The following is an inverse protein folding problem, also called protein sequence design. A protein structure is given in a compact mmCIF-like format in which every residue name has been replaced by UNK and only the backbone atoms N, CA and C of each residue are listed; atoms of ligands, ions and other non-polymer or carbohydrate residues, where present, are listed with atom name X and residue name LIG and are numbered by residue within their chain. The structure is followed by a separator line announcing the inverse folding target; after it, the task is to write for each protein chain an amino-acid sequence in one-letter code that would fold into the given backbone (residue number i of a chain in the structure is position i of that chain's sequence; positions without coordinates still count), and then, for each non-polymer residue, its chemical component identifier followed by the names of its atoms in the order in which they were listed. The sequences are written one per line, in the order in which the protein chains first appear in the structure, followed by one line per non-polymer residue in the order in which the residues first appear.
data_IF_486056315294
#
_entry.id   IF_486056315294
#
_cell.length_a   1.000
_cell.length_b   1.000
_cell.length_c   1.000
_cell.angle_alpha   90.00
_cell.angle_beta   90.00
_cell.angle_gamma   90.00
#
_symmetry.space_group_name_H-M   'P 1'
#
loop_
_entity.id
_entity.type
_entity.pdbx_description
1 polymer ?
#
# COMPACT_ATOMS: atom_id res chain seq x y z
N UNK A 1 3.18 -16.37 4.03
CA UNK A 1 4.15 -17.14 3.98
C UNK A 1 3.96 -18.06 2.41
N UNK A 2 2.69 -17.96 1.49
CA UNK A 2 2.90 -17.94 0.21
C UNK A 2 3.14 -16.52 -0.90
N UNK A 3 2.13 -15.60 0.29
CA UNK A 3 2.58 -14.25 -0.52
C UNK A 3 3.80 -13.53 -0.68
N UNK A 4 4.66 -13.89 0.45
CA UNK A 4 5.99 -13.14 0.34
C UNK A 4 7.02 -13.46 -0.73
N UNK A 5 6.92 -14.55 -1.57
CA UNK A 5 8.22 -14.88 -2.52
C UNK A 5 6.91 -15.10 -4.27
N UNK A 6 6.05 -14.42 -3.98
CA UNK A 6 5.31 -13.16 -5.32
C UNK A 6 5.74 -12.28 -5.38
N UNK A 7 5.99 -11.53 -4.11
CA UNK A 7 6.34 -9.81 -3.72
C UNK A 7 8.16 -9.63 -4.47
N UNK A 8 8.15 -10.99 -3.92
CA UNK A 8 10.11 -11.11 -4.35
C UNK A 8 10.15 -11.29 -6.05
N UNK A 9 9.46 -11.80 -6.40
CA UNK A 9 9.35 -12.25 -7.81
C UNK A 9 9.24 -11.29 -8.45
N UNK A 10 8.51 -10.43 -7.91
CA UNK A 10 7.75 -8.98 -9.03
C UNK A 10 8.92 -7.63 -8.73
N UNK A 11 9.52 -7.97 -7.73
CA UNK A 11 10.73 -6.95 -7.82
C UNK A 11 11.76 -7.16 -8.17
N UNK A 12 12.05 -8.39 -8.98
CA UNK A 12 13.27 -8.55 -9.68
C UNK A 12 13.08 -8.58 -11.17
N UNK A 13 11.95 -7.63 -12.02
CA UNK A 13 11.71 -7.55 -12.78
C UNK A 13 11.37 -6.18 -13.46
N UNK A 14 11.60 -5.06 -12.68
CA UNK A 14 11.37 -3.61 -13.44
C UNK A 14 12.49 -2.67 -13.08
N UNK A 15 12.46 -2.13 -13.86
CA UNK A 15 13.38 -0.90 -14.07
C UNK A 15 12.79 0.40 -13.59
N UNK A 16 12.00 0.26 -12.61
CA UNK A 16 10.80 1.06 -12.27
C UNK A 16 11.30 1.24 -10.66
N UNK A 17 11.40 2.77 -10.38
CA UNK A 17 11.10 2.86 -8.57
C UNK A 17 10.29 1.94 -8.12
N UNK A 18 10.77 1.18 -7.29
CA UNK A 18 9.92 0.22 -6.03
C UNK A 18 8.80 0.99 -5.50
N UNK A 19 8.72 1.97 -5.09
CA UNK A 19 7.62 2.92 -5.33
C UNK A 19 6.45 3.23 -5.97
N UNK A 20 6.80 3.45 -7.52
CA UNK A 20 6.04 3.66 -8.48
C UNK A 20 5.46 2.24 -9.03
N UNK A 21 5.91 1.31 -8.74
CA UNK A 21 5.38 -0.51 -8.69
C UNK A 21 4.30 -0.42 -7.75
N UNK A 22 5.06 -0.26 -6.66
CA UNK A 22 4.10 -0.53 -5.29
C UNK A 22 2.59 0.28 -5.33
N UNK A 23 2.97 1.50 -5.88
CA UNK A 23 1.65 2.53 -6.39
C UNK A 23 0.74 2.12 -7.05
N UNK A 24 1.36 1.61 -8.42
CA UNK A 24 0.47 0.89 -9.38
C UNK A 24 -0.38 -0.53 -8.75
N UNK A 25 0.44 -1.23 -8.05
CA UNK A 25 -0.05 -2.39 -7.64
C UNK A 25 -1.53 -2.00 -6.21
N UNK A 26 -1.04 -0.90 -5.84
CA UNK A 26 -2.19 -0.56 -4.94
C UNK A 26 -3.67 -0.07 -5.78
N UNK A 27 -3.52 0.35 -7.42
CA UNK A 27 -4.67 0.38 -7.77
C UNK A 27 -5.12 -0.90 -9.18
N UNK A 28 -4.59 -2.00 -8.85
CA UNK A 28 -4.65 -3.22 -9.59
C UNK A 28 -6.20 -3.88 -9.85
N UNK A 29 -6.11 -3.87 -10.99
CA UNK A 29 -7.26 -5.04 -11.59
C UNK A 29 -7.71 -5.74 -10.55
N UNK A 30 -6.75 -7.00 -9.83
CA UNK A 30 -6.74 -7.59 -9.13
C UNK A 30 -6.19 -7.83 -7.58
N UNK A 31 -7.61 -8.82 -7.14
CA UNK A 31 -7.55 -7.83 -5.71
C UNK A 31 -6.11 -8.92 -4.77
N UNK A 32 -6.06 -9.69 -4.88
CA UNK A 32 -4.72 -10.23 -4.27
C UNK A 32 -3.81 -9.46 -4.51
N UNK A 33 -3.36 -8.48 -5.87
CA UNK A 33 -2.15 -7.86 -6.13
C UNK A 33 -2.57 -6.59 -4.82
N UNK A 34 -3.48 -5.98 -4.98
CA UNK A 34 -3.96 -4.72 -3.89
C UNK A 34 -3.88 -5.16 -2.63
N UNK A 35 -4.60 -6.59 -1.88
CA UNK A 35 -4.22 -7.00 -0.93
C UNK A 35 -3.01 -7.15 -0.49
N UNK A 36 -2.01 -7.66 -0.96
CA UNK A 36 -0.74 -7.83 -0.73
C UNK A 36 0.59 -5.82 -1.08
N UNK A 37 -0.48 -5.31 -2.13
CA UNK A 37 0.54 -4.00 -2.11
C UNK A 37 0.03 -2.92 -0.51
N UNK A 38 -1.33 -3.28 -0.08
CA UNK A 38 -1.54 -2.28 1.10
C UNK A 38 -0.95 -2.82 2.22
N UNK A 39 -0.79 -4.17 2.20
CA UNK A 39 0.32 -5.26 2.92
C UNK A 39 1.76 -4.17 3.45
N UNK A 40 2.16 -4.37 2.31
CA UNK A 40 3.48 -3.93 2.01
C UNK A 40 3.27 -2.45 2.87
N UNK A 41 2.77 -1.65 1.89
CA UNK A 41 2.49 -0.29 1.95
C UNK A 41 2.52 -0.29 3.72
N UNK A 42 1.95 -0.71 4.49
CA UNK A 42 2.17 -0.34 6.02
C UNK A 42 3.07 -1.01 6.31
N UNK A 43 3.57 -2.38 6.03
CA UNK A 43 5.26 -2.12 6.25
C UNK A 43 6.35 -1.17 6.02
N UNK A 44 6.31 -0.75 5.34
CA UNK A 44 7.01 0.33 4.66
C UNK A 44 6.92 1.72 5.27
N UNK A 45 5.74 1.76 5.19
CA UNK A 45 5.27 3.31 6.71
C UNK A 45 5.87 3.05 7.75
N UNK A 46 5.73 2.01 8.25
CA UNK A 46 6.36 1.48 9.84
C UNK A 46 7.97 1.42 9.47
N UNK A 47 8.68 1.06 8.85
CA UNK A 47 9.87 1.04 8.87
C UNK A 47 10.79 1.79 8.22
N UNK A 48 10.66 2.33 6.78
CA UNK A 48 10.89 3.48 6.11
C UNK A 48 10.25 4.38 5.67
N UNK A 49 8.97 5.32 6.08
CA UNK A 49 8.02 6.08 6.11
C UNK A 49 8.69 7.45 5.17
N UNK A 50 10.23 7.65 5.22
CA UNK A 50 10.51 8.66 4.18
C UNK A 50 10.37 8.61 2.78
N UNK A 51 10.73 6.82 2.27
CA UNK A 51 10.78 6.86 1.14
C UNK A 51 9.18 6.80 -0.07
N UNK A 52 8.36 6.99 0.97
CA UNK A 52 7.16 7.00 0.77
C UNK A 52 6.84 8.54 0.88
N UNK A 53 6.75 9.39 1.20
CA UNK A 53 6.80 10.66 1.16
C UNK A 53 6.49 11.71 -0.25
N UNK A 54 6.81 11.20 -0.62
CA UNK A 54 7.37 11.77 -2.74
C UNK A 54 6.05 11.30 -2.85
N UNK A 55 5.57 10.40 -2.57
CA UNK A 55 3.83 9.88 -3.49
C UNK A 55 2.54 10.01 -2.71
N UNK A 56 3.07 10.14 -1.07
CA UNK A 56 2.13 10.12 -0.14
C UNK A 56 0.82 10.39 -0.12
N UNK A 57 0.45 11.99 -0.91
CA UNK A 57 -0.88 11.98 -1.37
C UNK A 57 -1.40 10.81 -2.26
N UNK A 58 -0.50 10.32 -3.21
CA UNK A 58 -1.50 9.63 -3.94
C UNK A 58 -1.32 7.96 -3.32
N UNK A 59 -0.88 7.76 -2.51
CA UNK A 59 -1.11 6.62 -1.71
C UNK A 59 -1.81 6.76 -0.98
N UNK A 60 -2.56 7.34 -0.16
CA UNK A 60 -3.84 7.88 0.65
C UNK A 60 -4.57 7.75 -0.35
N UNK A 61 -4.94 8.40 -1.32
CA UNK A 61 -5.93 8.33 -2.28
C UNK A 61 -6.57 7.22 -2.73
N UNK A 62 -4.92 5.91 -3.03
CA UNK A 62 -5.28 4.56 -3.64
C UNK A 62 -6.17 4.22 -2.12
N UNK A 63 -5.71 3.97 -1.23
CA UNK A 63 -5.99 3.61 0.15
C UNK A 63 -7.54 3.67 0.50
N UNK A 64 -7.55 5.31 0.34
CA UNK A 64 -8.95 5.97 0.56
C UNK A 64 -10.05 5.47 -0.48
N UNK A 65 -10.21 5.74 -1.60
CA UNK A 65 -10.41 4.81 -2.60
C UNK A 65 -11.15 3.27 -2.00
N UNK A 66 -9.63 2.48 -1.83
CA UNK A 66 -10.55 1.03 -1.48
C UNK A 66 -11.56 0.77 -0.56
N UNK A 67 -11.20 2.26 0.41
CA UNK A 67 -12.18 1.71 1.41
C UNK A 67 -13.72 2.13 1.29
N UNK A 68 -14.31 2.81 0.08
CA UNK A 68 -15.41 2.93 -0.39
C UNK A 68 -16.25 2.10 0.10
N UNK A 69 -17.73 2.15 0.43
CA UNK A 69 -18.89 1.29 0.72
C UNK A 69 -18.77 0.07 0.12
N UNK A 70 -19.03 0.61 -0.93
CA UNK A 70 -18.93 -0.80 -2.08
C UNK A 70 -17.50 -1.40 -1.98
N UNK A 71 -17.26 -1.21 -2.47
CA UNK A 71 -15.28 -1.90 -2.09
C UNK A 71 -15.34 -2.61 -1.18
N UNK A 72 -15.54 -2.22 -0.08
CA UNK A 72 -15.66 -2.63 1.47
C UNK A 72 -15.80 -3.82 1.45
N UNK A 73 -17.37 -3.72 0.77
CA UNK A 73 -17.97 -4.74 0.89
C UNK A 73 -17.98 -6.20 0.01
N UNK A 74 -16.97 -5.53 -1.23
CA UNK A 74 -16.69 -7.44 -1.84
C UNK A 74 -15.58 -7.21 -1.06
N UNK A 75 -14.18 -6.80 -0.70
CA UNK A 75 -13.10 -6.86 -0.39
C UNK A 75 -12.89 -6.85 1.09
N UNK A 76 -13.37 -6.97 2.21
CA UNK A 76 -12.98 -6.35 3.64
C UNK A 76 -11.57 -6.85 3.84
N UNK A 77 -11.16 -7.64 3.26
CA UNK A 77 -9.50 -8.36 3.99
C UNK A 77 -8.82 -6.83 3.32
N UNK A 78 -9.27 -6.79 2.01
CA UNK A 78 -8.22 -5.70 1.69
C UNK A 78 -8.00 -4.22 2.19
N UNK A 79 -9.77 -4.09 2.34
CA UNK A 79 -9.81 -2.64 3.08
C UNK A 79 -9.29 -2.53 4.33
N UNK A 80 -8.94 -4.07 5.24
CA UNK A 80 -8.49 -3.85 6.76
C UNK A 80 -7.01 -3.58 6.43
N UNK A 81 -6.32 -4.23 5.17
CA UNK A 81 -4.93 -3.76 5.13
C UNK A 81 -4.86 -1.92 4.58
N UNK A 82 -5.49 -1.75 3.93
CA UNK A 82 -5.88 -0.26 3.58
C UNK A 82 -5.39 0.86 4.96
N UNK A 83 -6.79 0.25 5.25
CA UNK A 83 -7.04 1.35 7.02
C UNK A 83 -6.42 0.81 7.68
N UNK A 84 -5.32 -0.23 7.92
CA UNK A 84 -4.25 -0.15 8.93
C UNK A 84 -2.76 0.47 8.21
N UNK A 85 -2.75 0.51 6.92
CA UNK A 85 -1.85 1.16 6.41
C UNK A 85 -1.89 2.52 6.54
N UNK A 86 -3.10 3.08 6.25
CA UNK A 86 -3.59 4.88 6.61
C UNK A 86 -3.22 5.31 7.73
N UNK A 87 -3.30 4.26 9.09
CA UNK A 87 -2.96 4.33 10.36
C UNK A 87 -1.90 4.53 10.62
N UNK A 88 -0.28 3.65 9.94
CA UNK A 88 1.01 3.54 10.34
C UNK A 88 1.10 4.95 9.25
N UNK A 89 0.82 4.96 8.47
CA UNK A 89 1.16 6.41 7.94
C UNK A 89 0.84 7.66 8.31
N UNK A 90 -0.23 7.46 9.27
CA UNK A 90 -0.83 8.68 10.05
C UNK A 90 0.27 8.63 10.64
N UNK A 91 0.51 7.90 11.91
CA UNK A 91 1.21 7.74 12.81
C UNK A 91 2.78 8.20 12.89
N UNK A 92 3.41 7.71 11.15
CA UNK A 92 5.06 7.81 10.77
C UNK A 92 4.67 9.41 10.54
N UNK A 93 3.84 9.61 9.40
CA UNK A 93 4.54 10.85 8.69
C UNK A 93 3.45 12.20 9.20
N UNK A 94 2.85 11.77 9.86
CA UNK A 94 2.37 13.39 10.47
C UNK A 94 3.15 13.96 12.01
N UNK A 95 4.21 12.74 12.49
CA UNK A 95 4.81 13.08 13.25
C UNK A 95 6.32 13.37 12.94
N UNK A 96 6.59 13.42 11.79
CA UNK A 96 7.91 13.92 11.00
C UNK A 96 7.49 15.55 11.03
N UNK A 97 6.61 15.81 11.06
CA UNK A 97 6.18 17.25 10.18
C UNK A 97 6.39 18.66 11.39
N UNK A 98 6.49 17.92 13.09
CA UNK A 98 6.90 18.70 14.58
C UNK A 98 8.43 18.43 14.57
#
# INVERSE_FOLDING_TARGET
MLFDTLICTLLQVSQCSLRDLLLHCCVDDAPDVRQSAFALLGDLARVCPIHLHPRLSEFLEAAAKQLEISKVKEAILIANNAWWAIGELAVKMVGISL
#
